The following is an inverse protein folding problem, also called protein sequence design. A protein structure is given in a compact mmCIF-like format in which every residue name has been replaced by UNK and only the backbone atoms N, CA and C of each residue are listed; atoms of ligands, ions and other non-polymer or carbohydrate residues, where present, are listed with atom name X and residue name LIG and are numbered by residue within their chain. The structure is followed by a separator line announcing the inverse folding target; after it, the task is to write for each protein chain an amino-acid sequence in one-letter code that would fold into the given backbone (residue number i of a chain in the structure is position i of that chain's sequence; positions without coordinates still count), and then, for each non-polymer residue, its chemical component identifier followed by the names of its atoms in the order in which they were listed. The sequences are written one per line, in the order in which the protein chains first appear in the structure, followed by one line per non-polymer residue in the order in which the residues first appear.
data_IF_922754659554
#
_entry.id   IF_922754659554
#
_cell.length_a   1.000
_cell.length_b   1.000
_cell.length_c   1.000
_cell.angle_alpha   90.00
_cell.angle_beta   90.00
_cell.angle_gamma   90.00
#
_symmetry.space_group_name_H-M   'P 1'
#
loop_
_entity.id
_entity.type
_entity.pdbx_description
1 polymer ?
#
# COMPACT_ATOMS: atom_id res chain seq x y z
N UNK A 1 22.77 -12.41 -17.10
CA UNK A 1 21.25 -11.59 -16.93
C UNK A 1 21.29 -10.99 -15.43
N UNK A 2 20.52 -9.85 -15.76
CA UNK A 2 20.17 -8.63 -14.41
C UNK A 2 19.16 -9.38 -13.85
N UNK A 3 19.47 -9.02 -12.53
CA UNK A 3 18.88 -9.44 -11.59
C UNK A 3 17.45 -8.85 -11.42
N UNK A 4 16.49 -8.96 -10.92
CA UNK A 4 15.10 -8.28 -10.61
C UNK A 4 15.04 -7.50 -9.56
N UNK A 5 15.33 -6.01 -9.21
CA UNK A 5 15.01 -5.35 -8.35
C UNK A 5 13.84 -5.28 -7.68
N UNK A 6 13.76 -6.13 -6.21
CA UNK A 6 12.58 -6.95 -5.84
C UNK A 6 11.61 -5.07 -5.43
N UNK A 7 12.46 -4.33 -5.07
CA UNK A 7 11.95 -2.76 -5.07
C UNK A 7 10.83 -2.00 -6.28
N UNK A 8 11.94 -2.30 -6.86
CA UNK A 8 10.93 -1.73 -7.84
C UNK A 8 9.54 -2.45 -8.57
N UNK A 9 9.66 -3.62 -7.95
CA UNK A 9 7.99 -4.49 -8.61
C UNK A 9 7.47 -4.11 -7.52
N UNK A 10 7.34 -3.57 -6.53
CA UNK A 10 6.31 -2.89 -5.50
C UNK A 10 5.77 -2.07 -5.74
N UNK A 11 4.25 -1.85 -5.65
CA UNK A 11 3.87 -0.46 -6.22
C UNK A 11 2.82 -0.25 -5.23
N UNK A 12 2.48 -0.76 -3.71
CA UNK A 12 1.96 -0.63 -2.62
C UNK A 12 1.64 0.76 -2.30
N UNK A 13 2.35 1.42 -2.39
CA UNK A 13 2.64 2.76 -2.06
C UNK A 13 1.64 3.66 -3.33
N UNK A 14 1.40 3.15 -4.39
CA UNK A 14 1.43 3.89 -5.39
C UNK A 14 -0.67 3.61 -5.43
N UNK A 15 -0.64 2.34 -4.85
CA UNK A 15 -1.99 1.73 -4.63
C UNK A 15 -2.90 2.58 -3.78
N UNK A 16 -2.03 2.72 -2.45
CA UNK A 16 -3.01 3.02 -1.20
C UNK A 16 -3.21 4.87 -1.57
N UNK A 17 -1.71 5.52 -2.05
CA UNK A 17 -2.44 7.01 -2.28
C UNK A 17 -3.53 7.35 -2.95
N UNK A 18 -3.38 6.25 -4.16
CA UNK A 18 -4.71 6.06 -4.90
C UNK A 18 -5.98 5.87 -4.74
N UNK A 19 -5.88 5.01 -3.86
CA UNK A 19 -7.20 4.85 -3.31
C UNK A 19 -7.78 5.69 -2.38
N UNK A 20 -6.83 6.46 -1.36
CA UNK A 20 -7.46 7.69 -0.66
C UNK A 20 -7.76 8.48 -1.80
N UNK A 21 -7.06 8.60 -2.44
CA UNK A 21 -7.45 10.21 -3.38
C UNK A 21 -8.71 9.87 -4.07
N UNK A 22 -8.93 8.73 -4.71
CA UNK A 22 -10.06 8.06 -5.17
C UNK A 22 -11.70 8.35 -4.26
N UNK A 23 -10.89 8.33 -3.39
CA UNK A 23 -11.94 8.25 -2.66
C UNK A 23 -12.42 9.20 -1.43
N UNK A 24 -11.46 9.98 -1.52
CA UNK A 24 -11.21 11.71 -0.66
C UNK A 24 -11.10 11.50 0.74
N UNK A 25 -10.52 10.32 1.00
CA UNK A 25 -9.67 10.22 2.19
C UNK A 25 -8.68 10.92 2.82
N UNK A 26 -8.26 11.47 3.88
CA UNK A 26 -7.59 12.12 4.45
C UNK A 26 -6.19 10.58 4.84
N UNK A 27 -5.32 10.58 5.08
CA UNK A 27 -4.62 9.72 5.57
C UNK A 27 -4.85 9.50 6.95
N UNK A 28 -5.13 10.28 7.60
CA UNK A 28 -6.30 9.49 9.06
C UNK A 28 -7.15 8.97 9.02
N UNK A 29 -8.07 9.11 7.73
CA UNK A 29 -9.35 8.48 7.96
C UNK A 29 -8.52 6.80 7.26
N UNK A 30 -8.11 6.74 5.90
CA UNK A 30 -7.72 5.60 5.63
C UNK A 30 -6.90 4.53 7.15
N UNK A 31 -5.81 5.10 7.64
CA UNK A 31 -4.97 4.59 8.71
C UNK A 31 -6.51 4.21 9.86
N UNK A 32 -7.52 4.84 9.92
CA UNK A 32 -8.55 4.40 10.89
C UNK A 32 -9.27 2.97 10.34
N UNK A 33 -9.54 3.03 8.80
CA UNK A 33 -9.81 1.75 8.37
C UNK A 33 -8.98 0.15 8.78
N UNK A 34 -7.94 1.16 8.56
CA UNK A 34 -6.81 -0.15 8.53
C UNK A 34 -6.12 -0.65 10.25
N UNK A 35 -6.81 0.57 10.94
CA UNK A 35 -6.74 0.11 12.15
C UNK A 35 -4.71 0.49 12.28
N UNK A 36 -4.40 1.31 11.98
CA UNK A 36 -3.10 2.08 12.19
C UNK A 36 -3.09 3.44 12.25
N UNK A 37 -1.76 4.43 12.83
CA UNK A 37 -1.48 5.35 12.94
C UNK A 37 -1.68 6.57 11.59
N UNK A 38 -1.98 7.59 11.52
CA UNK A 38 -1.97 8.23 10.08
C UNK A 38 -0.04 8.42 9.68
N UNK A 39 0.55 8.04 10.86
CA UNK A 39 1.83 8.28 10.43
C UNK A 39 2.70 7.00 9.70
N UNK A 40 1.93 5.88 10.15
CA UNK A 40 2.21 4.50 8.90
C UNK A 40 1.66 4.76 7.69
N UNK A 41 0.22 5.45 7.43
CA UNK A 41 0.02 5.76 5.88
C UNK A 41 1.01 6.34 5.26
N UNK A 42 1.22 7.85 6.03
CA UNK A 42 2.34 8.76 5.16
C UNK A 42 3.78 7.62 5.06
N UNK A 43 4.19 6.88 6.02
CA UNK A 43 5.32 6.31 5.60
C UNK A 43 5.05 5.59 4.22
N UNK A 44 3.83 4.60 4.20
CA UNK A 44 3.94 3.53 3.11
C UNK A 44 3.83 4.48 1.95
N UNK A 45 3.20 5.30 1.86
CA UNK A 45 2.99 6.40 0.66
C UNK A 45 4.19 7.11 0.42
N UNK A 46 5.35 6.94 1.15
CA UNK A 46 6.38 8.10 0.67
C UNK A 46 7.61 7.00 0.72
N UNK A 47 7.29 5.63 0.87
CA UNK A 47 7.76 4.24 0.25
C UNK A 47 9.53 4.03 1.50
N UNK A 48 8.77 5.23 2.74
CA UNK A 48 9.98 5.05 3.96
C UNK A 48 9.79 4.08 4.68
N UNK A 49 8.76 2.77 4.64
CA UNK A 49 8.48 1.68 5.10
C UNK A 49 7.80 1.19 4.35
N UNK A 50 7.45 -0.39 4.14
CA UNK A 50 6.43 -1.06 3.36
C UNK A 50 5.53 -1.45 4.54
N UNK A 51 4.18 -2.16 4.33
CA UNK A 51 3.10 -2.94 5.03
C UNK A 51 3.90 -3.98 5.84
N UNK A 52 3.10 -4.66 6.89
CA UNK A 52 4.17 -6.08 7.11
C UNK A 52 3.19 -6.64 6.15
N UNK A 53 3.57 -8.25 5.93
CA UNK A 53 3.14 -9.13 5.40
C UNK A 53 1.80 -9.31 5.87
N UNK A 54 1.94 -9.28 7.12
CA UNK A 54 0.36 -9.98 7.59
C UNK A 54 -0.83 -8.93 8.01
N UNK A 55 -0.25 -8.00 7.48
CA UNK A 55 -1.25 -6.73 6.73
C UNK A 55 -1.92 -6.71 5.41
N UNK A 56 -0.96 -7.49 4.45
CA UNK A 56 -1.01 -7.36 3.06
C UNK A 56 -2.99 -7.49 2.72
N UNK A 57 -3.37 -8.90 3.30
CA UNK A 57 -4.66 -9.40 3.36
C UNK A 57 -5.47 -8.36 3.69
N UNK A 58 -5.31 -7.54 4.73
CA UNK A 58 -6.71 -6.58 5.00
C UNK A 58 -6.39 -5.54 4.11
N UNK A 59 -5.37 -5.05 3.73
CA UNK A 59 -5.32 -4.27 2.79
C UNK A 59 -5.65 -4.27 1.46
N UNK A 60 -5.52 -5.15 1.05
CA UNK A 60 -5.93 -5.74 -0.41
C UNK A 60 -7.69 -5.96 -0.18
N UNK A 61 -7.82 -6.60 0.37
CA UNK A 61 -9.72 -6.63 1.16
C UNK A 61 -9.99 -4.75 1.21
N UNK A 62 -9.47 -4.16 1.91
CA UNK A 62 -10.10 -2.87 1.85
C UNK A 62 -9.63 -1.94 0.66
N UNK A 63 -8.96 -1.81 0.59
CA UNK A 63 -8.59 -1.27 -1.41
C UNK A 63 -9.38 -2.08 -2.53
N UNK A 64 -10.02 -3.23 -2.60
CA UNK A 64 -10.73 -3.53 -3.44
C UNK A 64 -10.12 -4.61 -4.03
N UNK A 65 -8.62 -4.94 -3.92
CA UNK A 65 -7.65 -5.72 -4.97
C UNK A 65 -7.41 -6.69 -4.37
N UNK A 66 -6.59 -7.82 -4.86
CA UNK A 66 -5.87 -8.51 -4.78
C UNK A 66 -4.45 -8.49 -4.34
N UNK A 67 -3.91 -9.33 -3.53
CA UNK A 67 -2.84 -8.90 -2.92
C UNK A 67 -1.57 -8.97 -4.65
N UNK A 68 -1.79 -9.41 -5.07
CA UNK A 68 -1.09 -9.34 -6.33
C UNK A 68 -0.94 -8.34 -6.82
N UNK A 69 -1.78 -7.19 -6.57
CA UNK A 69 -1.99 -6.24 -7.64
C UNK A 69 -1.20 -4.90 -7.11
N UNK A 70 -0.47 -5.24 -5.80
CA UNK A 70 0.67 -4.69 -5.05
C UNK A 70 2.16 -4.69 -5.34
N UNK A 71 2.25 -6.00 -6.33
CA UNK A 71 3.53 -5.48 -7.70
C UNK A 71 3.24 -5.90 -8.94
N UNK A 72 4.24 -5.36 -9.54
CA UNK A 72 4.35 -4.93 -10.94
C UNK A 72 4.68 -6.41 -11.59
N UNK A 73 4.09 -7.34 -12.23
CA UNK A 73 4.87 -8.45 -13.13
C UNK A 73 5.61 -7.91 -13.89
N UNK A 74 6.68 -8.81 -14.07
CA UNK A 74 8.27 -8.22 -14.24
C UNK A 74 8.34 -9.59 -16.24
#
# INVERSE_FOLDING_TARGET
MEGIKLTENIVIHERIKQYRKEHGLTQGELAALLCVSPQTISKWERKDCYPDISVLPVLAKVLGCSVDEFFVEV
#
